data_IF_837164104735
#
_entry.id   IF_837164104735
#
_cell.length_a   1.000
_cell.length_b   1.000
_cell.length_c   1.000
_cell.angle_alpha   90.00
_cell.angle_beta   90.00
_cell.angle_gamma   90.00
#
_symmetry.space_group_name_H-M   'P 1'
#
loop_
_entity.id
_entity.type
_entity.pdbx_description
1 polymer ?
#
# COMPACT_ATOMS: atom_id res chain seq x y z
N UNK A 1 27.13 -34.78 -18.04
CA UNK A 1 27.74 -34.50 -16.77
C UNK A 1 26.88 -33.63 -16.24
N UNK A 2 26.08 -34.59 -14.99
CA UNK A 2 24.60 -33.85 -14.08
C UNK A 2 25.61 -33.36 -13.03
N UNK A 3 25.46 -31.84 -13.09
CA UNK A 3 25.25 -30.57 -12.18
C UNK A 3 24.51 -31.58 -10.93
N UNK A 4 24.99 -31.75 -9.92
CA UNK A 4 24.55 -31.71 -8.39
C UNK A 4 24.28 -30.27 -8.27
N UNK A 5 22.93 -30.89 -7.54
CA UNK A 5 22.41 -29.27 -6.55
C UNK A 5 23.43 -28.27 -5.22
N UNK A 6 22.91 -27.51 -5.73
CA UNK A 6 24.08 -26.12 -4.89
C UNK A 6 24.40 -26.66 -2.72
N UNK A 7 23.76 -28.06 -2.84
CA UNK A 7 23.20 -28.54 -0.92
C UNK A 7 24.48 -29.32 -0.26
N UNK A 8 25.68 -28.78 -1.14
CA UNK A 8 26.75 -29.33 -0.53
C UNK A 8 26.68 -28.91 1.39
N UNK A 9 26.50 -29.58 2.21
CA UNK A 9 26.79 -28.99 3.89
C UNK A 9 27.74 -28.50 4.20
N UNK A 10 28.07 -27.32 3.91
CA UNK A 10 29.46 -26.36 3.86
C UNK A 10 29.24 -25.96 5.37
N UNK A 11 30.60 -25.95 5.93
CA UNK A 11 30.22 -24.66 7.16
C UNK A 11 30.08 -23.36 6.77
N UNK A 12 28.91 -22.97 7.24
CA UNK A 12 28.57 -21.76 7.37
C UNK A 12 29.42 -20.04 7.99
N UNK A 13 30.17 -19.25 6.86
CA UNK A 13 30.88 -18.32 7.46
C UNK A 13 29.75 -17.15 6.89
N UNK A 14 29.91 -16.24 7.67
CA UNK A 14 29.29 -14.65 7.74
C UNK A 14 29.80 -13.76 7.50
N UNK A 15 30.00 -12.67 6.38
CA UNK A 15 31.03 -11.70 6.12
C UNK A 15 29.56 -10.29 6.31
N UNK A 16 30.58 -9.19 6.40
CA UNK A 16 30.30 -7.64 5.76
C UNK A 16 29.96 -8.04 4.24
N UNK A 17 28.89 -6.53 3.88
CA UNK A 17 28.81 -6.70 2.34
C UNK A 17 30.24 -5.91 2.05
N UNK A 18 31.32 -5.04 3.04
CA UNK A 18 32.53 -4.07 2.47
C UNK A 18 33.68 -5.39 2.45
N UNK A 19 34.30 -6.72 3.68
CA UNK A 19 34.54 -7.77 3.57
C UNK A 19 34.45 -8.58 2.08
N UNK A 20 32.83 -9.00 1.75
CA UNK A 20 32.77 -9.79 0.41
C UNK A 20 33.21 -9.03 -0.93
N UNK A 21 32.81 -7.56 -1.07
CA UNK A 21 33.49 -6.89 -1.96
C UNK A 21 34.92 -6.53 -2.09
N UNK A 22 35.38 -6.39 -1.22
CA UNK A 22 36.66 -6.56 -0.82
C UNK A 22 37.55 -8.03 -1.31
N UNK A 23 37.02 -8.81 -1.36
CA UNK A 23 36.85 -10.27 -0.99
C UNK A 23 37.00 -10.77 -2.68
N UNK A 24 35.78 -10.37 -3.16
CA UNK A 24 35.41 -10.31 -4.86
C UNK A 24 36.46 -9.59 -5.67
N UNK A 25 37.01 -9.07 -4.88
CA UNK A 25 38.08 -7.63 -5.42
C UNK A 25 39.17 -8.42 -6.11
N UNK A 26 40.02 -8.85 -4.97
CA UNK A 26 41.29 -9.68 -4.60
C UNK A 26 41.04 -10.88 -5.40
N UNK A 27 39.83 -11.79 -5.57
CA UNK A 27 39.82 -12.81 -6.34
C UNK A 27 39.59 -12.51 -8.02
N UNK A 28 39.23 -11.02 -8.43
CA UNK A 28 38.56 -10.95 -9.82
C UNK A 28 40.30 -10.49 -10.56
N UNK A 29 40.62 -11.73 -10.84
CA UNK A 29 41.77 -11.94 -11.91
C UNK A 29 41.40 -12.10 -13.30
N UNK A 30 41.59 -11.05 -13.84
CA UNK A 30 40.94 -11.49 -15.42
C UNK A 30 41.26 -13.06 -16.16
N UNK A 31 42.31 -13.40 -15.94
CA UNK A 31 42.58 -15.00 -16.42
C UNK A 31 42.36 -16.11 -15.31
N UNK A 32 41.78 -15.94 -14.44
CA UNK A 32 41.56 -16.56 -13.21
C UNK A 32 40.33 -16.72 -12.47
N UNK A 33 39.41 -16.17 -13.30
CA UNK A 33 37.46 -16.07 -12.81
C UNK A 33 37.38 -16.70 -11.99
N UNK A 34 37.71 -18.44 -11.84
CA UNK A 34 36.80 -19.55 -11.43
C UNK A 34 36.71 -19.03 -9.98
N UNK A 35 37.51 -18.91 -9.16
CA UNK A 35 37.50 -18.34 -7.44
C UNK A 35 36.55 -17.46 -7.31
N UNK A 36 37.07 -16.09 -8.24
CA UNK A 36 36.07 -15.20 -8.29
C UNK A 36 34.02 -15.71 -8.27
N UNK A 37 34.28 -16.26 -9.54
CA UNK A 37 32.56 -16.53 -9.79
C UNK A 37 31.87 -17.95 -8.73
N UNK A 38 32.83 -18.43 -8.41
CA UNK A 38 32.86 -19.65 -7.32
C UNK A 38 32.42 -18.81 -5.82
N UNK A 39 32.59 -17.87 -5.85
CA UNK A 39 32.69 -16.50 -4.65
C UNK A 39 31.68 -15.91 -4.58
N UNK A 40 31.05 -15.48 -6.16
CA UNK A 40 30.30 -14.50 -5.76
C UNK A 40 28.96 -15.15 -6.07
N UNK A 41 28.74 -15.82 -7.22
CA UNK A 41 27.83 -16.82 -7.65
C UNK A 41 27.26 -17.85 -6.88
N UNK A 42 27.94 -18.41 -5.84
CA UNK A 42 27.78 -19.62 -5.06
C UNK A 42 28.30 -19.48 -3.75
N UNK A 43 28.78 -18.18 -3.69
CA UNK A 43 29.15 -18.28 -2.21
C UNK A 43 30.15 -18.89 -1.46
N UNK A 44 31.24 -19.18 -2.26
CA UNK A 44 32.39 -20.88 -2.14
C UNK A 44 33.41 -19.88 -1.61
N UNK A 45 33.76 -20.40 -0.62
CA UNK A 45 35.23 -19.36 -0.05
C UNK A 45 36.03 -20.47 0.77
N UNK A 46 37.60 -20.91 -0.08
CA UNK A 46 38.65 -21.38 0.99
C UNK A 46 38.97 -20.72 1.82
N UNK A 47 39.26 -21.48 2.96
CA UNK A 47 39.21 -21.08 4.11
C UNK A 47 40.15 -21.62 4.93
N UNK A 48 41.45 -21.66 4.84
CA UNK A 48 42.21 -22.79 5.61
C UNK A 48 42.17 -23.91 4.31
N UNK A 49 41.98 -25.20 5.15
CA UNK A 49 41.87 -26.17 4.15
C UNK A 49 40.69 -26.70 4.06
N UNK A 50 39.83 -26.01 4.25
CA UNK A 50 38.32 -26.53 4.00
C UNK A 50 37.22 -25.07 3.19
N UNK A 51 36.74 -26.14 2.50
CA UNK A 51 35.57 -25.19 1.81
C UNK A 51 34.21 -24.59 3.02
N UNK A 52 33.90 -23.12 2.41
CA UNK A 52 33.09 -22.38 3.53
C UNK A 52 32.22 -21.93 2.51
N UNK A 53 30.22 -21.81 3.06
CA UNK A 53 29.44 -21.20 2.27
C UNK A 53 29.08 -19.94 2.97
N UNK A 54 29.58 -18.69 1.97
CA UNK A 54 29.43 -17.52 2.40
C UNK A 54 28.36 -16.83 2.40
N UNK A 55 27.86 -16.47 3.73
CA UNK A 55 26.59 -15.92 3.60
C UNK A 55 26.81 -13.67 3.89
N UNK A 56 25.94 -13.11 3.43
CA UNK A 56 26.42 -11.30 3.24
C UNK A 56 25.37 -11.20 4.38
N UNK A 57 25.82 -10.69 5.16
CA UNK A 57 25.36 -9.81 6.11
C UNK A 57 25.57 -8.53 5.68
N UNK A 58 24.56 -7.66 4.76
CA UNK A 58 24.74 -6.40 4.67
C UNK A 58 24.92 -5.36 6.20
N UNK A 59 23.99 -6.03 7.16
CA UNK A 59 24.63 -4.80 8.43
C UNK A 59 25.92 -5.17 9.34
N UNK A 60 26.19 -6.13 8.86
CA UNK A 60 27.66 -6.05 9.85
C UNK A 60 28.87 -5.47 9.68
N UNK A 61 29.12 -4.39 10.79
CA UNK A 61 29.53 -3.16 10.61
C UNK A 61 28.96 -1.89 10.18
N UNK A 62 27.66 -2.01 9.54
CA UNK A 62 26.98 -0.68 9.59
C UNK A 62 26.36 -0.07 10.44
N UNK A 63 27.30 1.35 10.44
CA UNK A 63 26.27 2.51 11.56
C UNK A 63 25.22 2.04 11.40
N UNK A 64 24.31 2.56 12.31
CA UNK A 64 23.22 3.26 12.59
C UNK A 64 23.30 4.65 12.51
N UNK A 65 22.34 5.25 11.71
CA UNK A 65 22.47 6.76 11.60
C UNK A 65 21.74 6.98 13.10
N UNK A 66 21.62 8.42 13.83
CA UNK A 66 20.69 8.82 14.70
C UNK A 66 19.64 9.41 14.28
N UNK A 67 18.70 8.75 14.98
CA UNK A 67 17.52 9.37 14.40
C UNK A 67 16.71 10.30 14.15
N UNK A 68 17.39 11.51 15.00
CA UNK A 68 17.44 12.69 14.59
C UNK A 68 17.62 13.85 13.45
N UNK A 69 18.26 12.77 12.71
CA UNK A 69 19.46 13.12 11.20
C UNK A 69 18.69 12.66 9.92
N UNK A 70 17.16 11.91 10.37
CA UNK A 70 16.44 11.68 9.43
C UNK A 70 15.69 12.30 8.77
N UNK A 71 15.42 12.55 7.57
CA UNK A 71 14.29 13.38 6.71
C UNK A 71 13.23 12.58 6.32
N UNK A 72 12.24 12.74 6.85
CA UNK A 72 11.06 12.26 6.28
C UNK A 72 10.26 12.87 5.43
N UNK A 73 9.77 12.09 3.97
CA UNK A 73 8.92 12.92 3.28
C UNK A 73 7.66 11.74 2.86
N UNK A 74 6.68 12.18 2.27
CA UNK A 74 5.04 11.92 2.09
C UNK A 74 5.31 11.99 0.32
N UNK A 75 5.22 11.13 -0.32
CA UNK A 75 4.77 10.95 -1.51
C UNK A 75 3.71 10.48 -1.70
N UNK A 76 2.54 10.62 -2.64
CA UNK A 76 1.21 10.20 -3.22
C UNK A 76 1.39 9.40 -4.57
N UNK A 77 1.56 8.27 -4.29
CA UNK A 77 1.53 7.25 -5.02
C UNK A 77 0.76 7.02 -6.01
N UNK A 78 -0.42 6.65 -4.92
CA UNK A 78 -1.93 6.47 -6.36
C UNK A 78 -2.94 7.22 -5.51
N UNK A 79 -4.05 7.37 -6.30
CA UNK A 79 -5.48 7.87 -5.82
C UNK A 79 -6.50 6.52 -6.56
N UNK A 80 -7.05 5.99 -5.79
CA UNK A 80 -8.21 5.36 -6.45
C UNK A 80 -9.52 5.47 -5.53
N UNK A 81 -10.37 5.75 -6.56
CA UNK A 81 -12.03 5.74 -6.52
C UNK A 81 -13.05 5.05 -6.60
N UNK A 82 -14.25 5.02 -6.11
CA UNK A 82 -15.36 3.85 -6.63
C UNK A 82 -16.47 4.58 -6.46
N UNK A 83 -16.78 4.50 -7.12
CA UNK A 83 -18.00 5.91 -6.99
C UNK A 83 -19.26 4.70 -8.50
N UNK A 84 -20.32 6.25 -8.52
CA UNK A 84 -21.02 5.97 -9.27
C UNK A 84 -21.81 7.21 -10.43
N UNK A 85 -21.10 8.16 -10.13
CA UNK A 85 -20.42 9.15 -11.03
C UNK A 85 -19.06 9.76 -11.77
N UNK A 86 -18.68 10.68 -12.94
CA UNK A 86 -18.03 11.01 -13.49
C UNK A 86 -17.25 12.44 -12.91
N UNK A 87 -16.76 12.34 -11.89
CA UNK A 87 -16.66 13.74 -10.90
C UNK A 87 -15.50 14.50 -11.71
N UNK A 88 -15.29 14.97 -12.61
CA UNK A 88 -13.84 15.22 -13.68
C UNK A 88 -14.54 16.76 -13.79
N UNK A 89 -13.46 17.83 -13.63
CA UNK A 89 -13.79 18.95 -14.25
C UNK A 89 -13.10 19.26 -16.05
N UNK A 90 -12.37 18.49 -16.18
CA UNK A 90 -10.93 18.17 -17.65
C UNK A 90 -12.37 16.87 -18.45
N UNK A 91 -12.17 17.27 -19.73
CA UNK A 91 -12.41 16.23 -20.87
C UNK A 91 -11.64 14.82 -20.72
N UNK A 92 -12.55 14.02 -20.93
CA UNK A 92 -12.47 12.85 -20.94
C UNK A 92 -12.37 12.00 -22.18
N UNK A 93 -11.17 11.41 -22.65
CA UNK A 93 -10.84 11.11 -24.11
C UNK A 93 -11.58 9.53 -23.55
N UNK A 94 -12.85 9.52 -24.37
CA UNK A 94 -13.68 7.75 -24.20
C UNK A 94 -13.05 7.19 -24.96
N UNK A 95 -12.91 5.73 -24.96
CA UNK A 95 -12.79 4.67 -25.98
C UNK A 95 -13.82 4.31 -26.39
N UNK A 96 -14.27 4.43 -27.76
CA UNK A 96 -15.49 3.67 -28.54
C UNK A 96 -14.74 1.91 -28.78
N UNK A 97 -13.94 1.80 -28.68
CA UNK A 97 -13.23 0.54 -27.89
C UNK A 97 -12.05 0.31 -27.22
N UNK A 98 -12.79 -0.16 -26.05
CA UNK A 98 -11.75 -0.83 -24.60
C UNK A 98 -10.88 -1.51 -25.34
N UNK A 99 -9.01 -0.57 -25.20
CA UNK A 99 -7.93 -1.49 -24.59
C UNK A 99 -8.01 -2.78 -23.65
N UNK A 100 -7.57 -4.11 -23.99
CA UNK A 100 -7.67 -5.10 -23.02
C UNK A 100 -6.50 -4.94 -22.24
N UNK A 101 -5.68 -3.59 -22.91
CA UNK A 101 -3.97 -3.77 -22.25
C UNK A 101 -4.57 -2.60 -20.56
N UNK A 102 -5.85 -2.41 -20.87
CA UNK A 102 -6.34 -1.28 -19.58
C UNK A 102 -7.04 -1.64 -19.04
N UNK A 103 -7.49 -3.06 -18.86
CA UNK A 103 -8.43 -3.66 -18.34
C UNK A 103 -7.61 -4.12 -16.86
N UNK A 104 -8.22 -3.78 -15.34
CA UNK A 104 -7.76 -4.17 -14.13
C UNK A 104 -7.34 -5.87 -14.05
N UNK A 105 -6.03 -6.57 -14.20
CA UNK A 105 -5.47 -7.45 -14.20
C UNK A 105 -5.05 -8.42 -12.69
N UNK A 106 -4.46 -7.07 -12.41
CA UNK A 106 -3.58 -7.22 -11.13
C UNK A 106 -4.32 -6.54 -9.88
N UNK A 107 -3.97 -7.54 -8.58
CA UNK A 107 -4.54 -7.08 -6.99
C UNK A 107 -3.80 -5.64 -6.95
N UNK A 108 -5.02 -4.40 -6.84
CA UNK A 108 -4.63 -3.32 -6.35
C UNK A 108 -5.25 -3.27 -4.70
N UNK A 109 -5.45 -4.46 -4.12
CA UNK A 109 -5.52 -4.54 -2.67
C UNK A 109 -7.46 -3.67 -2.23
N UNK A 110 -8.06 -3.75 -3.22
CA UNK A 110 -9.44 -2.78 -2.65
C UNK A 110 -10.16 -4.32 -3.05
N UNK A 111 -11.10 -3.77 -2.56
CA UNK A 111 -12.55 -4.75 -2.33
C UNK A 111 -13.99 -4.32 -2.77
N UNK A 112 -14.53 -4.76 -3.60
CA UNK A 112 -16.01 -4.38 -3.31
C UNK A 112 -16.69 -5.50 -3.46
N UNK A 113 -17.72 -4.95 -2.65
CA UNK A 113 -18.91 -5.71 -1.52
C UNK A 113 -19.97 -6.23 -3.12
N UNK A 114 -20.37 -7.36 -3.39
CA UNK A 114 -21.28 -7.54 -4.28
C UNK A 114 -22.19 -8.23 -3.74
N UNK A 115 -23.82 -8.18 -4.29
CA UNK A 115 -24.97 -8.76 -3.84
C UNK A 115 -25.08 -10.15 -4.27
N UNK A 116 -25.23 -10.55 -3.13
CA UNK A 116 -25.64 -11.86 -3.04
C UNK A 116 -24.74 -13.45 -3.96
N UNK A 117 -23.98 -13.96 -3.05
CA UNK A 117 -23.61 -13.37 -1.56
C UNK A 117 -23.09 -12.04 -1.67
N UNK A 118 -23.21 -11.62 -0.25
CA UNK A 118 -22.71 -10.27 0.10
C UNK A 118 -21.00 -10.99 0.53
N UNK A 119 -19.97 -11.00 -0.77
CA UNK A 119 -18.84 -11.26 -0.60
C UNK A 119 -18.21 -9.64 -1.03
N UNK A 120 -17.20 -9.98 -0.47
CA UNK A 120 -15.63 -8.53 -0.66
C UNK A 120 -14.93 -9.59 -1.59
N UNK A 121 -15.32 -9.02 -2.93
CA UNK A 121 -14.10 -9.60 -4.16
C UNK A 121 -13.41 -8.26 -4.39
N UNK A 122 -12.08 -9.08 -4.38
CA UNK A 122 -10.94 -7.75 -4.83
C UNK A 122 -11.53 -7.39 -6.63
N UNK A 123 -11.29 -6.05 -6.46
CA UNK A 123 -11.85 -5.44 -8.10
C UNK A 123 -11.34 -6.48 -8.97
N UNK A 124 -9.55 -6.40 -9.26
CA UNK A 124 -9.46 -7.33 -10.49
C UNK A 124 -9.44 -8.80 -10.69
N UNK A 125 -10.86 -9.16 -10.20
CA UNK A 125 -11.50 -10.81 -10.52
C UNK A 125 -13.02 -9.85 -10.90
N UNK A 126 -13.64 -8.82 -10.56
CA UNK A 126 -14.55 -8.44 -11.09
C UNK A 126 -14.31 -8.07 -12.79
N UNK A 127 -14.99 -8.47 -13.92
CA UNK A 127 -15.32 -8.19 -15.32
C UNK A 127 -15.59 -6.62 -15.57
N UNK A 128 -14.06 -6.32 -16.01
CA UNK A 128 -13.93 -4.60 -16.18
C UNK A 128 -13.61 -4.22 -17.67
N UNK A 129 -13.89 -2.93 -18.14
CA UNK A 129 -13.34 -2.36 -19.04
C UNK A 129 -12.56 -0.94 -19.01
N UNK A 130 -11.94 -0.26 -19.33
CA UNK A 130 -11.30 0.84 -19.49
C UNK A 130 -12.66 2.05 -20.30
N UNK A 131 -13.06 3.04 -19.58
CA UNK A 131 -14.23 3.78 -20.39
C UNK A 131 -13.49 4.54 -20.95
N UNK A 132 -12.21 5.23 -20.42
CA UNK A 132 -11.17 6.35 -21.20
C UNK A 132 -10.64 6.79 -19.98
N UNK A 133 -9.67 7.85 -20.41
CA UNK A 133 -8.63 8.35 -19.52
C UNK A 133 -8.93 10.16 -19.51
N UNK A 134 -8.20 10.56 -18.37
CA UNK A 134 -8.66 12.27 -17.78
C UNK A 134 -7.09 12.39 -17.34
N UNK A 135 -6.91 13.66 -18.32
CA UNK A 135 -5.81 13.71 -18.08
C UNK A 135 -4.92 12.65 -18.76
N UNK A 136 -3.39 12.90 -18.28
CA UNK A 136 -2.10 12.23 -18.93
C UNK A 136 -2.69 10.63 -18.28
N UNK A 137 -2.41 10.20 -16.72
CA UNK A 137 -1.97 9.68 -15.98
C UNK A 137 -3.25 8.92 -15.21
N UNK A 138 -4.45 9.66 -15.58
CA UNK A 138 -5.83 8.97 -14.41
C UNK A 138 -6.63 7.79 -15.81
N UNK A 139 -6.77 7.06 -15.48
CA UNK A 139 -7.86 5.73 -16.02
C UNK A 139 -9.39 5.65 -15.40
N UNK A 140 -10.47 5.51 -16.00
CA UNK A 140 -11.63 5.07 -15.46
C UNK A 140 -12.04 4.08 -16.13
N UNK A 141 -12.50 2.80 -15.63
CA UNK A 141 -13.02 1.67 -15.48
C UNK A 141 -14.37 1.55 -15.38
N UNK A 142 -15.43 1.12 -16.13
CA UNK A 142 -16.14 0.33 -15.67
C UNK A 142 -16.32 -1.68 -14.80
N UNK A 143 -16.75 -1.49 -14.16
CA UNK A 143 -17.04 -2.49 -13.62
C UNK A 143 -18.23 -3.25 -13.46
N UNK A 144 -18.09 -4.79 -13.86
CA UNK A 144 -19.84 -5.20 -14.21
C UNK A 144 -19.76 -6.65 -12.86
N UNK A 145 -20.22 -6.24 -11.81
CA UNK A 145 -20.73 -7.42 -10.83
C UNK A 145 -21.95 -8.57 -11.41
N UNK A 146 -22.76 -8.38 -11.90
CA UNK A 146 -23.53 -9.10 -12.51
C UNK A 146 -22.99 -10.56 -13.88
N UNK A 147 -21.73 -10.02 -14.33
CA UNK A 147 -21.28 -11.22 -15.23
C UNK A 147 -19.87 -11.66 -14.08
N UNK A 148 -19.55 -11.19 -12.86
CA UNK A 148 -18.77 -12.51 -11.55
C UNK A 148 -19.33 -13.19 -11.44
N UNK A 149 -18.31 -14.70 -11.96
CA UNK A 149 -18.03 -16.02 -11.00
C UNK A 149 -17.13 -16.69 -10.47
N UNK A 150 -17.32 -17.08 -9.40
CA UNK A 150 -15.98 -17.62 -8.71
C UNK A 150 -15.04 -18.63 -9.73
N UNK A 151 -14.02 -18.44 -9.40
CA UNK A 151 -13.18 -19.25 -10.68
C UNK A 151 -13.01 -18.67 -11.59
N UNK A 152 -13.79 -17.97 -12.50
CA UNK A 152 -13.55 -17.89 -14.05
C UNK A 152 -12.56 -16.86 -14.24
N UNK A 153 -12.28 -16.66 -15.08
CA UNK A 153 -11.40 -15.13 -16.07
C UNK A 153 -12.47 -13.89 -15.83
N UNK A 154 -11.87 -12.54 -15.47
CA UNK A 154 -12.93 -11.34 -15.49
C UNK A 154 -13.09 -11.55 -16.95
N UNK A 155 -12.51 -11.71 -18.33
CA UNK A 155 -13.06 -11.74 -19.22
C UNK A 155 -14.32 -11.25 -19.82
N UNK A 156 -14.75 -9.89 -20.44
CA UNK A 156 -16.45 -10.04 -21.04
C UNK A 156 -16.47 -10.77 -22.34
N UNK A 157 -17.47 -11.38 -22.61
CA UNK A 157 -17.89 -11.81 -23.90
C UNK A 157 -18.04 -11.13 -24.73
N UNK A 158 -17.72 -11.40 -26.21
CA UNK A 158 -17.46 -10.74 -27.38
C UNK A 158 -19.31 -9.94 -27.58
N UNK A 159 -20.19 -10.54 -27.39
CA UNK A 159 -21.78 -10.28 -27.34
C UNK A 159 -22.04 -9.14 -26.75
N UNK A 160 -21.83 -9.56 -25.57
CA UNK A 160 -21.46 -8.19 -23.53
C UNK A 160 -21.04 -7.46 -24.56
N UNK A 161 -20.22 -7.37 -25.14
CA UNK A 161 -18.90 -6.28 -25.13
C UNK A 161 -19.70 -5.18 -26.56
N UNK A 162 -20.10 -5.96 -27.27
CA UNK A 162 -21.01 -5.88 -28.33
C UNK A 162 -22.39 -4.62 -27.96
N UNK A 163 -23.08 -5.36 -27.30
CA UNK A 163 -24.37 -4.64 -26.02
C UNK A 163 -23.66 -3.58 -25.66
N UNK A 164 -22.96 -3.50 -25.05
CA UNK A 164 -22.13 -2.76 -24.12
C UNK A 164 -22.07 -1.20 -25.05
N UNK A 165 -21.07 -1.49 -25.79
CA UNK A 165 -21.27 -0.40 -27.19
C UNK A 165 -22.34 0.19 -27.58
N UNK A 166 -23.43 -0.79 -28.55
CA UNK A 166 -24.25 -0.52 -29.53
C UNK A 166 -25.45 -0.18 -28.58
N UNK A 167 -25.68 -0.39 -27.14
CA UNK A 167 -26.85 -0.24 -26.95
C UNK A 167 -26.91 0.53 -25.67
N UNK A 168 -25.70 1.01 -25.19
CA UNK A 168 -25.19 1.44 -23.79
C UNK A 168 -24.36 3.20 -24.35
N UNK A 169 -23.04 2.68 -24.77
CA UNK A 169 -22.05 3.46 -24.89
C UNK A 169 -22.52 4.77 -25.77
N UNK A 170 -22.36 3.84 -26.81
CA UNK A 170 -23.22 4.72 -28.02
C UNK A 170 -24.45 5.74 -27.66
N UNK A 171 -25.33 5.08 -27.54
CA UNK A 171 -26.37 5.58 -27.72
C UNK A 171 -26.58 6.89 -26.47
N UNK A 172 -25.76 6.60 -25.52
CA UNK A 172 -25.07 7.69 -24.27
C UNK A 172 -24.49 8.64 -24.53
N UNK A 173 -23.72 8.56 -25.27
CA UNK A 173 -22.75 9.65 -25.33
C UNK A 173 -23.13 10.47 -26.82
N UNK A 174 -24.17 9.98 -28.34
CA UNK A 174 -24.64 10.85 -29.16
C UNK A 174 -25.95 11.25 -28.86
N UNK A 175 -26.70 10.63 -28.13
CA UNK A 175 -27.83 11.73 -26.88
C UNK A 175 -27.66 12.69 -26.08
N UNK A 176 -26.70 12.43 -25.40
CA UNK A 176 -25.96 13.98 -24.64
C UNK A 176 -25.50 14.85 -25.26
N UNK A 177 -24.49 14.50 -26.27
CA UNK A 177 -23.79 15.64 -27.02
C UNK A 177 -23.65 14.75 -28.88
N UNK A 178 -24.63 15.47 -29.40
CA UNK A 178 -25.43 15.21 -30.81
C UNK A 178 -24.54 15.91 -32.50
N UNK A 179 -23.80 16.58 -31.58
CA UNK A 179 -22.49 17.23 -32.81
C UNK A 179 -21.99 16.73 -32.91
N UNK A 180 -20.79 16.07 -31.94
CA UNK A 180 -19.83 14.58 -32.27
C UNK A 180 -20.04 13.21 -32.81
N UNK A 181 -21.68 13.36 -33.21
CA UNK A 181 -22.45 11.85 -33.76
C UNK A 181 -21.36 11.30 -34.89
N UNK A 182 -20.67 12.13 -35.83
CA UNK A 182 -20.01 11.97 -37.13
C UNK A 182 -18.87 11.03 -36.36
N UNK A 183 -17.81 11.57 -34.89
CA UNK A 183 -17.36 11.45 -34.32
C UNK A 183 -16.65 9.21 -33.92
N UNK A 184 -17.95 9.28 -34.17
CA UNK A 184 -18.50 7.96 -33.12
C UNK A 184 -18.70 6.72 -34.49
N UNK A 185 -18.13 5.09 -34.26
CA UNK A 185 -18.45 4.13 -34.99
C UNK A 185 -19.58 3.66 -34.76
N UNK A 186 -20.74 3.51 -36.13
CA UNK A 186 -21.96 3.31 -35.80
C UNK A 186 -22.03 2.13 -35.14
N UNK A 187 -21.03 1.09 -35.34
CA UNK A 187 -21.42 -0.66 -34.43
C UNK A 187 -20.14 -0.88 -34.29
N UNK A 188 -20.45 -1.57 -33.09
CA UNK A 188 -18.74 -2.13 -32.25
C UNK A 188 -18.09 -3.06 -33.36
N UNK A 189 -18.38 -3.65 -34.23
CA UNK A 189 -17.75 -4.39 -35.68
C UNK A 189 -16.90 -3.02 -36.58
N UNK A 190 -17.62 -2.01 -36.71
CA UNK A 190 -16.92 -0.60 -37.21
C UNK A 190 -15.86 -0.57 -36.62
N UNK A 191 -16.15 0.17 -35.21
CA UNK A 191 -14.82 0.35 -34.00
C UNK A 191 -13.21 -0.97 -34.73
N UNK A 192 -13.95 -1.66 -34.14
CA UNK A 192 -12.80 -2.95 -34.27
C UNK A 192 -12.21 -2.71 -35.99
N UNK A 193 -13.02 -2.43 -36.98
CA UNK A 193 -12.26 -2.58 -38.26
C UNK A 193 -11.34 -1.11 -38.17
N UNK A 194 -11.85 -0.25 -37.65
CA UNK A 194 -11.53 0.88 -37.86
C UNK A 194 -10.30 1.22 -37.14
N UNK A 195 -10.51 0.78 -35.91
CA UNK A 195 -9.03 0.73 -35.31
C UNK A 195 -7.58 -0.80 -34.84
N UNK A 196 -8.44 -1.30 -36.44
CA UNK A 196 -7.35 -2.15 -36.61
C UNK A 196 -5.87 -1.36 -38.16
N UNK A 197 -5.10 -2.12 -37.51
CA UNK A 197 -3.64 -1.50 -38.79
C UNK A 197 -3.93 -2.91 -39.81
N UNK A 198 -3.10 -2.58 -41.32
CA UNK A 198 -2.88 -3.47 -42.06
C UNK A 198 -2.00 -4.76 -41.84
N UNK A 199 -1.70 -4.87 -40.70
CA UNK A 199 -1.22 -5.75 -40.04
C UNK A 199 -1.95 -6.77 -38.83
N UNK A 200 -3.05 -6.34 -38.95
CA UNK A 200 -3.84 -6.70 -37.58
C UNK A 200 -3.76 -6.28 -36.41
N UNK A 201 -2.55 -5.25 -36.46
CA UNK A 201 -2.91 -4.95 -35.03
C UNK A 201 -3.42 -3.56 -34.37
N UNK A 202 -4.10 -3.55 -33.20
CA UNK A 202 -5.03 -2.58 -32.51
C UNK A 202 -4.03 -1.95 -32.47
N UNK A 203 -4.97 -0.08 -32.78
CA UNK A 203 -4.84 1.24 -32.14
C UNK A 203 -5.77 1.78 -31.55
N UNK A 204 -5.98 1.95 -30.22
CA UNK A 204 -7.06 2.32 -29.40
C UNK A 204 -7.37 3.71 -29.60
N UNK A 205 -8.19 4.40 -30.66
CA UNK A 205 -8.77 5.74 -30.49
C UNK A 205 -9.00 6.24 -29.79
N UNK A 206 -9.55 7.42 -29.30
CA UNK A 206 -10.50 8.24 -28.19
C UNK A 206 -11.67 9.09 -29.06
N UNK A 207 -12.40 9.13 -28.52
CA UNK A 207 -12.87 10.84 -28.63
C UNK A 207 -13.19 11.10 -27.41
N UNK A 208 -12.84 12.46 -27.29
CA UNK A 208 -12.77 13.70 -26.16
C UNK A 208 -14.32 14.32 -26.08
N UNK A 209 -14.51 13.70 -24.66
CA UNK A 209 -15.97 13.99 -24.51
C UNK A 209 -15.64 14.93 -23.25
N UNK A 210 -16.98 16.57 -23.50
CA UNK A 210 -17.09 17.54 -22.72
C UNK A 210 -17.18 17.10 -21.44
N UNK A 211 -16.76 18.06 -20.14
CA UNK A 211 -16.68 17.96 -19.12
C UNK A 211 -18.08 17.96 -18.03
N UNK A 212 -18.59 19.08 -18.38
CA UNK A 212 -20.25 19.57 -18.39
C UNK A 212 -21.07 18.59 -18.17
N UNK A 213 -20.52 17.32 -19.36
CA UNK A 213 -21.72 16.59 -19.74
C UNK A 213 -21.59 15.15 -18.50
N UNK A 214 -20.08 15.15 -18.32
CA UNK A 214 -19.78 13.84 -17.79
C UNK A 214 -20.36 13.27 -16.79
N UNK A 215 -20.63 13.94 -15.70
CA UNK A 215 -21.92 13.18 -14.40
C UNK A 215 -23.11 12.88 -15.50
N UNK A 216 -23.50 13.78 -16.73
CA UNK A 216 -24.96 12.98 -16.97
C UNK A 216 -24.78 11.56 -17.71
N UNK A 217 -23.46 12.08 -18.66
CA UNK A 217 -23.18 10.38 -18.74
C UNK A 217 -22.35 9.43 -18.22
N UNK A 218 -21.93 9.49 -16.62
CA UNK A 218 -21.85 8.13 -15.86
C UNK A 218 -23.56 8.00 -15.51
N UNK A 219 -24.46 9.14 -15.10
CA UNK A 219 -25.68 8.46 -14.74
C UNK A 219 -26.28 7.77 -15.50
N UNK A 220 -26.47 8.28 -16.91
CA UNK A 220 -27.24 7.34 -17.89
C UNK A 220 -26.37 6.29 -18.89
N UNK A 221 -25.19 5.91 -18.85
CA UNK A 221 -24.85 4.58 -18.74
C UNK A 221 -25.20 3.93 -17.48
N UNK A 222 -25.36 3.99 -16.50
CA UNK A 222 -25.94 3.15 -15.29
C UNK A 222 -26.76 2.78 -15.09
N UNK A 223 -27.82 4.07 -15.48
CA UNK A 223 -29.62 3.61 -15.92
C UNK A 223 -29.47 2.60 -17.13
N UNK A 224 -28.79 2.62 -18.43
CA UNK A 224 -28.66 1.83 -19.42
C UNK A 224 -28.31 0.17 -18.95
N UNK A 225 -26.92 0.67 -18.55
CA UNK A 225 -26.72 -1.11 -17.86
C UNK A 225 -28.00 -1.95 -17.16
N UNK A 226 -28.27 -0.96 -16.15
CA UNK A 226 -29.58 -2.15 -15.33
C UNK A 226 -30.15 -2.64 -16.30
N UNK A 227 -30.60 -1.88 -17.67
CA UNK A 227 -31.74 -2.78 -18.47
C UNK A 227 -31.22 -3.61 -19.28
N UNK A 228 -29.29 -4.11 -19.23
CA UNK A 228 -29.03 -5.09 -19.99
C UNK A 228 -28.54 -6.34 -18.83
N UNK A 229 -29.17 -7.57 -19.30
CA UNK A 229 -28.60 -8.61 -18.39
C UNK A 229 -27.27 -8.83 -18.42
N UNK A 230 -26.94 -9.05 -17.20
CA UNK A 230 -25.42 -9.21 -16.49
C UNK A 230 -24.61 -7.84 -16.34
N UNK A 231 -25.18 -6.73 -16.61
CA UNK A 231 -24.86 -5.11 -16.46
C UNK A 231 -25.14 -4.66 -15.10
N UNK A 232 -26.10 -5.14 -14.49
CA UNK A 232 -27.01 -4.65 -13.03
C UNK A 232 -25.49 -4.28 -12.26
N UNK A 233 -26.04 -3.14 -11.78
CA UNK A 233 -25.32 -3.00 -10.18
C UNK A 233 -23.65 -2.51 -10.51
N UNK A 234 -23.56 -2.06 -11.87
CA UNK A 234 -22.32 -1.43 -12.53
C UNK A 234 -21.83 -0.37 -11.71
N UNK A 235 -20.27 0.21 -11.73
CA UNK A 235 -19.80 1.00 -11.05
C UNK A 235 -18.73 1.67 -11.60
N UNK A 236 -18.41 2.57 -11.43
CA UNK A 236 -17.07 3.05 -11.71
C UNK A 236 -15.69 3.06 -10.98
N UNK A 237 -14.48 3.03 -11.73
CA UNK A 237 -13.44 2.68 -10.83
C UNK A 237 -11.82 3.65 -11.21
N UNK A 238 -11.99 4.92 -10.43
CA UNK A 238 -11.00 5.96 -10.95
C UNK A 238 -9.66 5.81 -10.70
N UNK A 239 -8.77 5.74 -11.47
CA UNK A 239 -7.23 5.43 -10.71
C UNK A 239 -6.39 6.00 -11.39
N UNK A 240 -5.85 7.02 -10.36
CA UNK A 240 -4.65 8.13 -10.87
C UNK A 240 -3.14 7.29 -10.42
N UNK A 241 -2.58 6.36 -11.11
CA UNK A 241 -1.18 6.13 -10.85
C UNK A 241 -0.02 6.68 -11.28
N UNK A 242 1.33 6.94 -10.98
CA UNK A 242 2.66 7.55 -11.60
C UNK A 242 2.22 9.07 -10.80
N UNK A 243 2.04 10.12 -9.94
CA UNK A 243 2.27 10.90 -9.85
C UNK A 243 3.27 10.60 -9.03
N UNK A 244 4.28 9.62 -8.85
CA UNK A 244 5.66 10.19 -8.55
C UNK A 244 6.41 11.03 -8.74
N UNK A 245 6.61 11.74 -7.88
CA UNK A 245 7.68 13.07 -7.49
C UNK A 245 6.88 14.28 -7.97
N UNK A 246 5.71 14.27 -8.13
CA UNK A 246 4.78 15.36 -8.05
C UNK A 246 4.40 16.31 -6.66
N UNK A 247 4.04 15.12 -5.96
CA UNK A 247 3.25 14.99 -4.62
C UNK A 247 4.64 15.10 -2.91
N UNK A 248 5.78 15.21 -3.78
CA UNK A 248 6.83 15.50 -2.49
C UNK A 248 6.55 16.50 -1.53
N UNK A 249 6.48 16.17 -0.31
CA UNK A 249 5.92 17.16 0.83
C UNK A 249 6.73 16.92 2.16
N UNK A 250 6.61 17.54 3.12
CA UNK A 250 7.01 17.43 4.26
C UNK A 250 6.11 17.07 5.49
N UNK A 251 5.26 15.84 5.90
CA UNK A 251 4.61 15.33 6.64
C UNK A 251 4.10 16.27 7.83
N UNK A 252 4.82 17.08 7.98
CA UNK A 252 4.33 17.82 9.51
C UNK A 252 4.41 19.11 8.70
N UNK A 253 4.25 19.65 7.37
CA UNK A 253 3.71 21.29 6.70
C UNK A 253 2.56 20.93 6.65
N UNK A 254 1.42 21.51 7.50
CA UNK A 254 0.11 21.89 6.73
C UNK A 254 -0.35 22.05 5.36
N UNK A 255 0.86 23.39 5.23
CA UNK A 255 0.45 24.01 3.50
C UNK A 255 0.44 22.95 2.67
N UNK A 256 2.04 22.21 3.06
CA UNK A 256 2.89 21.44 2.25
C UNK A 256 1.96 20.29 1.63
N UNK A 257 1.11 19.53 2.87
CA UNK A 257 0.29 18.43 2.15
C UNK A 257 -1.11 18.58 1.77
N UNK A 258 -2.21 20.18 2.23
CA UNK A 258 -2.80 20.61 1.01
C UNK A 258 -2.60 20.87 -0.18
N UNK A 259 -1.39 21.10 -0.54
CA UNK A 259 -1.01 21.22 -1.77
C UNK A 259 -0.99 20.44 -2.89
N UNK A 260 -0.15 19.28 -2.00
CA UNK A 260 -0.03 17.73 -2.29
C UNK A 260 -1.23 17.21 -3.18
N UNK A 261 -2.17 17.42 -2.00
CA UNK A 261 -3.74 16.95 -2.14
C UNK A 261 -4.06 17.42 -3.72
N UNK A 262 -4.31 18.76 -3.48
CA UNK A 262 -5.06 19.78 -4.23
C UNK A 262 -4.58 19.34 -5.96
N UNK A 263 -3.04 19.56 -6.00
CA UNK A 263 -2.12 18.93 -7.36
C UNK A 263 -2.63 17.47 -7.39
N UNK A 264 -2.94 16.73 -6.56
CA UNK A 264 -3.15 15.25 -7.17
C UNK A 264 -4.82 15.76 -7.44
N UNK A 265 -5.94 16.21 -6.96
CA UNK A 265 -6.82 16.27 -7.23
C UNK A 265 -7.62 17.59 -8.20
N UNK A 266 -6.63 17.88 -8.95
CA UNK A 266 -6.64 19.16 -9.37
C UNK A 266 -7.71 19.05 -10.68
N UNK A 267 -7.97 17.98 -11.38
CA UNK A 267 -9.10 17.91 -12.47
C UNK A 267 -9.91 17.08 -11.74
N UNK A 268 -10.88 17.05 -10.71
CA UNK A 268 -11.88 16.36 -9.73
C UNK A 268 -12.41 17.62 -9.64
N UNK A 269 -13.74 17.30 -9.75
CA UNK A 269 -14.92 18.32 -9.05
C UNK A 269 -14.86 17.91 -7.73
N UNK A 270 -14.29 18.67 -6.49
CA UNK A 270 -14.06 18.41 -5.32
C UNK A 270 -15.72 18.45 -4.86
N UNK A 271 -17.24 18.96 -5.35
CA UNK A 271 -18.21 19.00 -5.10
C UNK A 271 -18.93 17.71 -5.54
N UNK A 272 -18.27 16.50 -5.89
CA UNK A 272 -18.75 15.48 -6.37
C UNK A 272 -18.21 14.23 -5.66
N UNK A 273 -16.49 14.39 -5.05
CA UNK A 273 -15.88 13.23 -4.68
C UNK A 273 -16.12 13.28 -3.33
N UNK A 274 -17.01 12.18 -2.85
CA UNK A 274 -17.39 11.61 -1.15
C UNK A 274 -15.72 11.00 -0.79
N UNK A 275 -15.34 11.75 0.48
CA UNK A 275 -13.83 11.17 1.00
C UNK A 275 -13.82 9.13 1.26
N UNK A 276 -15.10 8.95 1.48
CA UNK A 276 -14.91 7.91 2.00
C UNK A 276 -15.54 6.76 1.17
N UNK A 277 -15.12 6.83 -0.42
CA UNK A 277 -15.48 6.48 -2.00
C UNK A 277 -13.69 5.83 -2.33
N UNK A 278 -12.62 6.80 -1.81
CA UNK A 278 -11.43 7.29 -2.43
C UNK A 278 -10.50 6.80 -1.32
N UNK A 279 -9.17 6.14 -1.46
CA UNK A 279 -8.29 5.89 -1.17
C UNK A 279 -7.33 6.21 -1.45
N UNK A 280 -6.12 6.64 -1.00
CA UNK A 280 -5.60 7.56 -1.57
C UNK A 280 -4.10 6.40 -0.76
N UNK A 281 -3.00 5.89 -1.72
CA UNK A 281 -1.70 5.40 -0.86
C UNK A 281 -0.42 6.24 -1.09
N UNK A 282 -0.03 6.48 0.08
CA UNK A 282 0.95 7.17 0.66
C UNK A 282 2.30 6.74 0.42
N UNK A 283 3.25 7.21 -0.18
CA UNK A 283 4.62 6.59 0.14
C UNK A 283 5.12 6.85 1.15
N UNK A 284 5.76 6.85 1.75
CA UNK A 284 6.91 7.48 3.26
C UNK A 284 8.52 7.08 2.32
N UNK A 285 9.24 8.01 2.42
CA UNK A 285 10.73 8.46 2.03
C UNK A 285 11.06 8.81 3.43
N UNK A 286 12.20 7.93 4.00
CA UNK A 286 12.77 8.36 4.66
C UNK A 286 15.15 8.42 3.82
N UNK A 287 14.95 9.55 4.31
CA UNK A 287 15.97 9.92 3.86
C UNK A 287 17.16 10.23 4.75
N UNK A 288 18.61 9.89 4.19
CA UNK A 288 19.49 10.19 5.46
C UNK A 288 20.89 10.71 4.36
N UNK A 289 21.36 11.76 4.75
CA UNK A 289 22.55 12.61 4.06
C UNK A 289 24.30 11.54 3.69
N UNK A 290 24.45 11.35 2.57
CA UNK A 290 25.29 10.69 2.65
C UNK A 290 25.28 8.97 2.69
N UNK A 291 23.90 8.51 2.64
CA UNK A 291 23.60 6.90 3.05
C UNK A 291 22.76 6.37 2.65
N UNK A 292 22.66 4.55 1.92
CA UNK A 292 21.93 4.08 1.19
C UNK A 292 21.53 3.23 1.96
N UNK A 293 19.76 4.07 2.28
CA UNK A 293 19.14 3.20 3.79
C UNK A 293 18.18 2.05 3.29
N UNK A 294 17.99 1.30 3.78
CA UNK A 294 17.73 -0.12 3.39
C UNK A 294 16.53 -1.06 4.61
N UNK A 295 15.28 -0.66 4.50
CA UNK A 295 14.22 -1.61 5.04
C UNK A 295 14.48 -3.03 5.45
N UNK A 296 14.97 -2.74 6.61
CA UNK A 296 15.05 -4.70 6.97
C UNK A 296 13.35 -4.57 7.94
N UNK A 297 12.51 -5.77 7.21
CA UNK A 297 11.49 -6.46 7.94
C UNK A 297 11.85 -7.53 9.00
N UNK A 298 13.17 -7.73 9.25
CA UNK A 298 13.90 -8.37 10.79
C UNK A 298 13.96 -7.87 11.62
N UNK A 299 14.05 -6.52 11.38
CA UNK A 299 14.62 -5.44 12.58
C UNK A 299 13.72 -4.93 13.82
N UNK A 300 13.50 -6.14 14.27
CA UNK A 300 13.11 -5.59 15.89
C UNK A 300 14.28 -5.92 16.59
N UNK A 301 15.16 -6.04 17.00
CA UNK A 301 16.56 -5.68 17.66
C UNK A 301 16.27 -4.67 18.74
N UNK A 302 15.48 -4.71 19.88
CA UNK A 302 15.19 -3.26 20.62
C UNK A 302 16.90 -2.68 21.39
N UNK A 303 17.87 -3.47 20.96
CA UNK A 303 18.65 -2.60 21.09
C UNK A 303 19.45 -1.39 20.40
N UNK A 304 19.42 -1.42 19.20
CA UNK A 304 18.90 -0.24 18.62
C UNK A 304 18.29 1.08 18.97
N UNK A 305 17.51 1.04 20.32
CA UNK A 305 16.48 1.65 21.02
C UNK A 305 16.51 2.04 22.51
N UNK A 306 17.18 1.01 22.97
CA UNK A 306 17.19 1.01 24.30
C UNK A 306 18.62 0.93 24.61
N UNK A 307 18.97 0.72 25.66
CA UNK A 307 20.35 0.09 26.01
C UNK A 307 19.82 -1.04 27.47
N UNK A 308 18.85 -0.36 27.96
CA UNK A 308 17.92 -1.20 28.95
C UNK A 308 16.45 -0.94 28.52
N UNK A 309 15.65 -2.04 29.08
CA UNK A 309 14.34 -1.94 28.79
C UNK A 309 13.35 -3.11 29.69
N UNK A 310 12.42 -2.43 30.25
CA UNK A 310 11.90 -3.47 30.80
C UNK A 310 10.65 -3.83 30.19
N UNK A 311 10.00 -5.16 29.88
CA UNK A 311 8.75 -6.06 29.06
C UNK A 311 8.30 -6.46 29.45
N UNK A 312 6.53 -6.55 29.56
CA UNK A 312 5.88 -7.33 29.48
C UNK A 312 5.16 -7.93 28.43
N UNK A 313 4.65 -9.12 28.79
CA UNK A 313 4.09 -10.01 27.32
C UNK A 313 2.49 -9.81 27.62
N UNK A 314 1.69 -9.02 26.82
CA UNK A 314 0.60 -8.90 27.15
C UNK A 314 -0.25 -9.77 26.28
N UNK A 315 -1.07 -10.28 27.00
CA UNK A 315 -2.25 -10.85 26.17
C UNK A 315 -3.03 -10.27 25.33
N UNK A 316 -3.73 -11.13 24.56
CA UNK A 316 -4.48 -10.85 23.21
C UNK A 316 -5.57 -9.45 23.87
N UNK A 317 -5.90 -10.46 24.63
CA UNK A 317 -7.46 -9.49 24.87
C UNK A 317 -6.76 -8.02 25.70
N UNK A 318 -5.33 -8.06 26.55
CA UNK A 318 -5.48 -6.68 27.36
C UNK A 318 -4.54 -6.27 26.14
N UNK A 319 -3.80 -6.44 25.38
CA UNK A 319 -3.06 -5.72 24.00
C UNK A 319 -4.85 -4.90 23.26
N UNK A 320 -5.95 -5.33 22.94
CA UNK A 320 -6.59 -4.75 22.53
C UNK A 320 -7.87 -3.92 23.87
N UNK A 321 -7.82 -4.05 24.91
CA UNK A 321 -8.70 -3.57 25.80
C UNK A 321 -8.10 -2.48 26.52
N UNK A 322 -6.62 -3.05 27.06
CA UNK A 322 -6.35 -2.07 27.87
C UNK A 322 -4.90 -1.28 26.94
N UNK A 323 -4.11 -2.22 26.19
CA UNK A 323 -3.30 -1.05 25.18
C UNK A 323 -3.94 0.06 24.17
N UNK A 324 -4.27 -0.78 23.25
CA UNK A 324 -4.57 -0.14 21.59
C UNK A 324 -5.80 0.94 22.40
N UNK A 325 -6.80 0.91 23.38
CA UNK A 325 -7.81 2.45 23.68
C UNK A 325 -7.20 3.09 24.66
N UNK A 326 -5.89 2.52 25.42
CA UNK A 326 -5.30 4.13 25.60
C UNK A 326 -4.40 4.91 24.56
N UNK A 327 -3.88 4.01 23.78
CA UNK A 327 -3.69 4.81 22.57
C UNK A 327 -4.22 5.37 21.19
N UNK A 328 -5.38 4.95 21.22
CA UNK A 328 -6.55 5.57 20.55
C UNK A 328 -7.59 5.43 21.25
N UNK A 329 -8.19 6.49 21.94
CA UNK A 329 -9.54 6.57 22.82
C UNK A 329 -10.87 6.85 21.65
N UNK A 330 -11.46 5.75 21.90
CA UNK A 330 -12.71 6.41 21.26
C UNK A 330 -13.29 8.11 21.36
N UNK A 331 -13.84 8.05 20.29
CA UNK A 331 -14.52 9.40 19.87
C UNK A 331 -15.20 9.95 21.42
N UNK A 332 -15.23 11.56 21.94
CA UNK A 332 -15.88 11.76 23.05
C UNK A 332 -15.34 10.62 24.54
N UNK A 333 -14.48 9.76 24.32
CA UNK A 333 -13.68 9.21 25.49
C UNK A 333 -13.08 10.39 26.44
N UNK A 334 -13.55 10.08 27.89
CA UNK A 334 -12.93 10.97 28.80
C UNK A 334 -11.85 10.84 28.81
N UNK A 335 -11.14 11.74 28.32
CA UNK A 335 -9.56 11.80 29.38
C UNK A 335 -9.29 12.27 30.50
N UNK A 336 -8.47 10.77 31.11
CA UNK A 336 -7.98 11.58 32.76
C UNK A 336 -7.68 12.66 32.84
N UNK A 337 -8.28 13.27 34.10
CA UNK A 337 -8.11 14.83 34.03
C UNK A 337 -6.24 15.64 34.15
N UNK A 338 -5.57 14.55 34.02
CA UNK A 338 -3.86 14.64 33.80
C UNK A 338 -3.16 13.63 33.14
N UNK A 339 -3.66 13.21 32.22
CA UNK A 339 -3.05 12.81 31.17
C UNK A 339 -0.93 13.65 31.11
N UNK A 340 0.14 12.79 31.30
CA UNK A 340 1.03 13.44 30.76
C UNK A 340 1.42 11.94 29.54
N UNK A 341 2.29 12.95 28.59
CA UNK A 341 3.34 12.90 27.41
C UNK A 341 1.90 12.78 25.83
N UNK A 342 1.04 11.85 26.43
CA UNK A 342 0.08 11.81 25.45
C UNK A 342 -0.57 13.08 24.74
N UNK A 343 -0.69 14.36 25.28
CA UNK A 343 -1.24 15.66 24.65
C UNK A 343 -0.11 16.21 24.34
N UNK A 344 1.53 15.64 24.59
CA UNK A 344 2.42 16.89 24.12
C UNK A 344 2.69 15.65 22.74
N UNK A 345 2.52 14.56 22.37
CA UNK A 345 2.47 13.67 21.25
C UNK A 345 1.98 14.22 20.19
N UNK A 346 3.00 14.36 19.11
CA UNK A 346 2.05 14.89 17.89
C UNK A 346 1.19 13.27 17.04
N UNK A 347 0.95 12.54 17.41
CA UNK A 347 0.18 11.08 17.22
C UNK A 347 -0.98 11.64 18.02
N UNK A 348 -1.46 11.58 18.98
CA UNK A 348 -2.30 11.69 19.85
C UNK A 348 -3.09 13.15 19.48
N UNK A 349 -2.51 14.58 19.54
CA UNK A 349 -2.84 15.40 18.61
C UNK A 349 -3.77 15.20 17.58
N UNK A 350 -3.36 15.13 16.25
CA UNK A 350 -3.55 14.34 14.86
C UNK A 350 -4.78 13.33 15.15
N UNK A 351 -4.79 12.60 16.13
CA UNK A 351 -5.82 11.37 16.16
C UNK A 351 -7.29 11.84 16.65
N UNK A 352 -6.85 13.16 18.02
CA UNK A 352 -7.87 13.46 18.42
C UNK A 352 -8.98 14.83 17.36
N UNK A 353 -7.82 15.34 16.54
CA UNK A 353 -8.54 16.36 15.39
C UNK A 353 -8.94 15.51 14.59
N UNK A 354 -8.21 14.15 14.41
CA UNK A 354 -9.18 13.01 13.21
C UNK A 354 -10.96 12.92 13.67
N UNK A 355 -10.67 12.39 15.11
CA UNK A 355 -12.04 12.07 15.92
C UNK A 355 -13.28 13.11 16.10
N UNK A 356 -12.53 14.28 15.95
CA UNK A 356 -13.33 15.40 16.33
C UNK A 356 -14.22 15.98 14.89
N UNK A 357 -13.31 15.53 13.96
CA UNK A 357 -13.56 15.84 12.69
C UNK A 357 -14.40 14.99 11.58
N UNK A 358 -14.94 13.62 12.56
CA UNK A 358 -15.31 12.48 12.05
C UNK A 358 -17.04 12.29 12.70
N UNK A 359 -18.34 11.80 11.81
CA UNK A 359 -19.43 11.43 12.91
C UNK A 359 -19.24 9.99 13.39
N UNK A 360 -19.96 9.74 14.50
CA UNK A 360 -19.85 8.59 15.80
C UNK A 360 -19.80 7.12 14.67
N UNK A 361 -20.32 7.18 13.71
CA UNK A 361 -20.09 5.79 12.70
C UNK A 361 -19.08 5.60 11.77
N UNK A 362 -17.94 6.32 11.42
CA UNK A 362 -17.42 7.12 10.75
C UNK A 362 -16.04 6.68 11.87
N UNK A 363 -15.84 7.39 12.88
CA UNK A 363 -15.28 7.56 13.60
C UNK A 363 -14.76 5.50 13.98
N UNK A 364 -16.19 5.13 14.69
CA UNK A 364 -15.91 3.24 14.97
C UNK A 364 -15.42 2.73 13.79
N UNK A 365 -15.75 3.10 12.77
CA UNK A 365 -15.30 2.39 11.77
C UNK A 365 -13.58 2.67 11.49
N UNK A 366 -13.14 3.66 11.29
CA UNK A 366 -11.83 3.79 11.18
C UNK A 366 -10.93 3.64 12.54
N UNK A 367 -11.21 3.30 13.82
CA UNK A 367 -10.72 2.88 14.66
C UNK A 367 -10.74 1.45 15.17
N UNK A 368 -12.31 0.88 14.70
CA UNK A 368 -12.24 -0.69 15.48
C UNK A 368 -11.72 -1.47 14.35
N UNK A 369 -12.44 -0.80 12.51
CA UNK A 369 -11.99 -1.85 11.60
C UNK A 369 -10.51 -1.67 11.12
N UNK A 370 -10.03 -0.39 10.67
CA UNK A 370 -8.83 0.21 10.11
C UNK A 370 -7.85 0.02 11.54
N UNK A 371 -7.83 0.61 11.99
CA UNK A 371 -6.88 0.66 13.05
C UNK A 371 -6.54 0.11 13.93
N UNK A 372 -7.44 -0.88 14.44
CA UNK A 372 -7.43 -2.22 15.42
C UNK A 372 -6.18 -3.04 14.59
N UNK A 373 -6.45 -3.27 12.58
CA UNK A 373 -6.06 -4.31 12.32
C UNK A 373 -4.25 -3.97 11.84
N UNK A 374 -4.10 -2.41 11.87
CA UNK A 374 -2.97 -2.15 11.93
C UNK A 374 -1.95 -2.24 13.53
N UNK A 375 -2.92 -2.52 14.10
CA UNK A 375 -1.93 -1.91 15.54
C UNK A 375 -2.01 -3.55 16.04
N UNK A 376 -2.48 -4.38 15.59
CA UNK A 376 -2.00 -5.78 16.07
C UNK A 376 -0.92 -6.65 15.23
N UNK A 377 -0.48 -5.62 14.35
CA UNK A 377 0.75 -5.89 13.79
C UNK A 377 2.04 -5.18 14.50
N UNK A 378 1.68 -4.74 15.44
CA UNK A 378 2.59 -4.10 15.81
C UNK A 378 3.65 -5.22 17.07
N UNK A 379 4.58 -5.19 17.14
CA UNK A 379 5.55 -6.54 17.95
C UNK A 379 5.20 -5.71 19.55
N UNK A 380 5.16 -4.39 19.48
CA UNK A 380 5.73 -4.18 20.97
C UNK A 380 4.58 -2.36 20.80
N UNK A 381 4.57 -1.79 22.01
CA UNK A 381 5.01 -0.54 22.36
C UNK A 381 5.05 -0.19 23.70
N UNK A 382 5.52 1.23 23.81
CA UNK A 382 5.20 1.73 25.12
C UNK A 382 4.50 1.44 25.97
N UNK A 383 4.59 1.07 27.33
CA UNK A 383 3.23 0.18 27.89
C UNK A 383 3.01 1.66 28.77
N UNK A 384 1.64 1.79 28.23
CA UNK A 384 0.49 2.90 28.78
C UNK A 384 0.11 2.18 29.84
N UNK A 385 0.71 3.24 31.55
CA UNK A 385 0.11 3.48 32.35
C UNK A 385 -1.35 4.12 32.27
N UNK A 386 -2.29 4.06 33.14
CA UNK A 386 -3.40 4.76 33.34
C UNK A 386 -3.01 6.49 32.75
N UNK A 387 -1.77 7.14 33.26
CA UNK A 387 -1.80 8.30 33.17
C UNK A 387 -0.99 8.88 32.34
N UNK A 388 0.01 8.43 31.40
CA UNK A 388 1.34 7.95 30.52
C UNK A 388 1.59 7.26 30.06
N UNK A 389 2.48 7.71 28.66
CA UNK A 389 2.68 6.67 27.28
C UNK A 389 3.67 6.20 27.75
N UNK A 390 4.90 6.45 28.30
CA UNK A 390 6.37 6.04 28.77
C UNK A 390 6.68 5.92 30.38
N UNK A 391 6.51 4.54 30.97
CA UNK A 391 6.63 4.64 32.42
C UNK A 391 8.28 3.86 32.70
N UNK A 392 8.98 4.51 33.49
CA UNK A 392 10.27 4.42 34.00
C UNK A 392 10.52 3.55 35.40
N UNK A 393 9.22 3.45 36.04
CA UNK A 393 9.62 2.83 37.27
C UNK A 393 9.80 1.30 37.33
N UNK A 394 10.70 1.39 38.48
CA UNK A 394 10.71 -0.35 39.04
C UNK A 394 9.67 -1.32 38.89
N UNK A 395 9.74 -2.64 37.65
CA UNK A 395 8.85 -3.37 37.54
C UNK A 395 8.99 -4.08 38.67
N UNK A 396 7.79 -4.68 38.98
CA UNK A 396 7.30 -5.81 39.80
C UNK A 396 7.81 -6.89 39.25
N UNK A 397 7.48 -8.08 40.18
CA UNK A 397 7.61 -9.86 39.50
C UNK A 397 6.96 -9.89 38.10
N UNK A 398 6.17 -9.20 37.44
CA UNK A 398 5.85 -9.50 35.99
C UNK A 398 6.65 -8.73 34.79
N UNK A 399 7.83 -8.12 35.31
CA UNK A 399 8.53 -7.46 34.08
C UNK A 399 9.75 -8.20 34.04
N UNK A 400 9.95 -8.32 32.94
CA UNK A 400 11.47 -9.15 32.51
C UNK A 400 12.53 -7.74 31.78
N UNK A 401 13.71 -8.01 33.00
CA UNK A 401 14.27 -6.56 32.31
C UNK A 401 15.52 -6.92 31.02
N UNK A 402 15.83 -6.58 30.09
CA UNK A 402 17.15 -6.64 28.97
C UNK A 402 17.77 -5.78 29.19
N UNK A 403 18.99 -5.70 29.42
CA UNK A 403 19.73 -6.86 29.66
C UNK A 403 19.34 -7.60 30.70
N UNK A 404 19.84 -9.12 31.19
CA UNK A 404 19.00 -9.78 32.19
C UNK A 404 19.89 -9.08 33.25
N UNK A 405 19.66 -8.49 34.56
CA UNK A 405 20.03 -7.87 35.70
C UNK A 405 19.07 -7.33 36.54
N UNK A 406 19.67 -6.39 37.81
CA UNK A 406 18.67 -6.11 38.76
C UNK A 406 17.70 -5.02 37.87
N UNK A 407 16.67 -5.09 38.51
CA UNK A 407 15.70 -4.45 38.24
C UNK A 407 15.84 -2.78 38.25
N UNK A 408 16.15 -2.25 37.40
CA UNK A 408 16.78 -0.28 37.36
C UNK A 408 15.05 0.31 37.03
N UNK A 409 15.49 1.40 37.18
CA UNK A 409 14.47 2.48 35.97
C UNK A 409 14.86 2.44 34.88
N UNK A 410 14.22 2.09 33.74
CA UNK A 410 14.20 2.24 32.47
C UNK A 410 12.93 2.15 32.10
N UNK A 411 12.77 2.04 30.55
CA UNK A 411 11.31 2.15 30.36
C UNK A 411 10.77 1.00 29.90
N UNK A 412 9.49 0.88 30.64
CA UNK A 412 8.36 -0.27 30.02
C UNK A 412 7.57 -0.03 29.01
N UNK A 413 7.79 -1.51 28.17
CA UNK A 413 6.94 -1.83 27.00
C UNK A 413 6.28 -2.97 26.96
N UNK A 414 5.07 -2.45 26.43
CA UNK A 414 4.53 -3.71 26.13
C UNK A 414 4.52 -4.66 24.85
N UNK A 415 4.68 -6.00 25.01
CA UNK A 415 4.84 -6.83 23.92
C UNK A 415 3.95 -7.62 23.47
N UNK A 416 3.51 -7.65 22.36
CA UNK A 416 2.22 -8.61 21.63
C UNK A 416 2.38 -9.89 22.08
N UNK A 417 1.86 -10.47 22.53
CA UNK A 417 1.49 -11.91 22.64
C UNK A 417 1.63 -13.09 21.18
N UNK A 418 1.39 -12.39 20.14
CA UNK A 418 0.68 -12.94 18.67
C UNK A 418 2.46 -13.13 18.40
N UNK A 419 3.20 -12.43 18.63
CA UNK A 419 4.58 -12.31 17.91
C UNK A 419 5.81 -13.49 18.90
N UNK A 420 5.31 -14.08 19.91
CA UNK A 420 6.32 -14.88 20.93
C UNK A 420 5.81 -16.31 20.64
N UNK A 421 6.36 -17.06 19.81
CA UNK A 421 6.54 -18.14 19.83
C UNK A 421 6.86 -18.89 20.73
N UNK A 422 6.84 -20.39 21.08
CA UNK A 422 7.44 -20.88 22.09
C UNK A 422 9.11 -21.05 22.33
N UNK A 423 9.31 -20.51 21.34
CA UNK A 423 10.99 -20.33 21.68
C UNK A 423 11.94 -19.03 21.54
N UNK A 424 10.79 -17.96 20.65
CA UNK A 424 11.80 -16.33 20.35
C UNK A 424 12.01 -16.16 21.65
N UNK A 425 13.15 -15.66 21.67
CA UNK A 425 13.98 -14.90 22.80
C UNK A 425 13.43 -12.92 22.79
N UNK A 426 13.32 -12.58 23.11
CA UNK A 426 13.28 -11.05 23.10
C UNK A 426 14.70 -10.86 24.06
N UNK A 427 15.68 -10.37 22.73
CA UNK A 427 17.17 -10.10 23.26
C UNK A 427 17.77 -8.34 22.50
N UNK A 428 17.99 -7.69 23.51
CA UNK A 428 18.57 -6.58 23.65
C UNK A 428 20.19 -7.43 22.90
N UNK A 429 20.67 -7.14 21.66
CA UNK A 429 21.94 -7.67 21.64
C UNK A 429 23.07 -6.57 22.48
N UNK A 430 23.59 -7.63 23.25
CA UNK A 430 25.25 -6.60 23.83
C UNK A 430 25.82 -6.68 23.19
N UNK A 431 26.48 -5.23 22.65
CA UNK A 431 27.58 -5.15 22.11
C UNK A 431 28.90 -6.25 23.05
N UNK A 432 29.25 -6.80 21.98
CA UNK A 432 30.41 -7.99 21.40
C UNK A 432 30.01 -9.01 21.49
N UNK A 433 29.96 -9.61 20.45
CA UNK A 433 30.94 -10.70 19.98
C UNK A 433 31.09 -10.74 18.12
#
# INVERSE_FOLDING_TARGET
MQLEPPDEDLPAIQVSLSEFVSAAEQMFVPDQLENFLRFVLAGRLQYGDKLARVFINARQGALVPPISEYKLYRDIDSVIGVTHDLPFRLPMAIFPLASFRDTLTEDNHLKCPISCPKVCIPLHRIPNIALGKVDRRHITRIFFPGLYHPGQNPAIPPETMTAIYEKCLRPAVVGLNPVDRSRWPVTYSNAKTLYRDQKGRFHFGTVDFPPQLLNQLGCKLLEMFQMQEGLQDAFFVHELRGTKGASHHDPCDARARRLALDTVFHFFDMSLVRPEDWVVDIGLEIQHEGHVLQWLTKGHHLSGIFSQVQYRIISDADWDNLVFRRYFPAKGASTAKALQQFPSASYYRQWQALMDGLDEDCAEIIRNRHLTQWFDKLYWVPHPDSDRMWSTKKGGKEWTMLPPGEPRNCPRIAVNSRFIGKDAAIILATETS
#
